data_IF_523479783126
#
_entry.id   IF_523479783126
#
_cell.length_a   1.000
_cell.length_b   1.000
_cell.length_c   1.000
_cell.angle_alpha   90.00
_cell.angle_beta   90.00
_cell.angle_gamma   90.00
#
_symmetry.space_group_name_H-M   'P 1'
#
loop_
_entity.id
_entity.type
_entity.pdbx_description
1 polymer ?
#
# COMPACT_ATOMS: atom_id res chain seq x y z
N UNK A 1 20.30 -21.24 4.60
CA UNK A 1 19.26 -21.28 3.79
C UNK A 1 19.45 -19.78 2.95
N UNK A 2 19.97 -19.47 1.84
CA UNK A 2 20.72 -18.53 0.96
C UNK A 2 19.13 -17.76 1.15
N UNK A 3 19.14 -16.54 1.71
CA UNK A 3 17.89 -15.44 1.32
C UNK A 3 17.82 -14.88 0.04
N UNK A 4 17.21 -15.22 -0.83
CA UNK A 4 16.78 -15.24 -2.41
C UNK A 4 15.96 -13.82 -2.18
N UNK A 5 16.84 -12.80 -2.29
CA UNK A 5 16.59 -11.56 -2.58
C UNK A 5 15.67 -11.31 -3.62
N UNK A 6 14.25 -10.88 -3.18
CA UNK A 6 13.26 -10.46 -4.41
C UNK A 6 14.10 -9.11 -5.53
N UNK A 7 13.73 -9.09 -6.42
CA UNK A 7 14.54 -7.76 -7.22
C UNK A 7 13.47 -7.08 -6.80
N UNK A 8 13.93 -5.29 -6.94
CA UNK A 8 13.38 -4.51 -6.21
C UNK A 8 11.79 -4.26 -7.21
N UNK A 9 11.97 -4.34 -8.66
CA UNK A 9 10.60 -4.39 -9.12
C UNK A 9 9.12 -5.57 -9.12
N UNK A 10 9.88 -6.36 -8.67
CA UNK A 10 8.89 -7.44 -8.29
C UNK A 10 8.25 -7.11 -6.77
N UNK A 11 8.92 -6.75 -5.61
CA UNK A 11 8.35 -5.94 -4.69
C UNK A 11 7.71 -4.76 -5.05
N UNK A 12 7.49 -4.21 -5.52
CA UNK A 12 6.94 -2.71 -6.53
C UNK A 12 5.73 -3.22 -6.45
N UNK A 13 5.67 -4.28 -7.88
CA UNK A 13 4.66 -4.87 -8.30
C UNK A 13 3.86 -5.34 -7.14
N UNK A 14 4.15 -6.18 -6.42
CA UNK A 14 3.41 -6.95 -5.44
C UNK A 14 2.29 -5.61 -4.40
N UNK A 15 3.62 -4.69 -4.06
CA UNK A 15 2.88 -3.27 -3.07
C UNK A 15 1.58 -2.88 -4.28
N UNK A 16 1.87 -2.41 -5.61
CA UNK A 16 0.83 -1.65 -6.54
C UNK A 16 -0.19 -2.72 -6.32
N UNK A 17 -0.24 -4.04 -6.52
CA UNK A 17 -1.37 -4.55 -6.53
C UNK A 17 -2.15 -4.92 -5.07
N UNK A 18 -1.26 -4.94 -3.74
CA UNK A 18 -2.37 -4.22 -2.60
C UNK A 18 -2.78 -3.47 -2.52
N UNK A 19 -1.96 -1.92 -3.35
CA UNK A 19 -2.51 -1.03 -3.26
C UNK A 19 -4.07 -0.29 -3.71
N UNK A 20 -3.52 -0.71 -5.58
CA UNK A 20 -4.98 -1.14 -6.05
C UNK A 20 -6.27 -1.89 -5.17
N UNK A 21 -5.84 -3.19 -4.84
CA UNK A 21 -7.00 -3.91 -4.36
C UNK A 21 -7.98 -3.35 -2.61
N UNK A 22 -6.72 -2.28 -2.24
CA UNK A 22 -7.34 -2.16 -0.82
C UNK A 22 -6.64 -2.92 0.24
N UNK A 23 -6.07 -2.59 0.84
CA UNK A 23 -5.79 -3.28 2.62
C UNK A 23 -6.76 -3.90 3.18
N UNK A 24 -7.69 -3.81 2.95
CA UNK A 24 -9.05 -3.37 4.39
C UNK A 24 -10.19 -5.18 4.29
N UNK A 25 -9.84 -6.17 3.57
CA UNK A 25 -11.13 -6.78 3.71
C UNK A 25 -10.53 -8.03 4.82
N UNK A 26 -9.62 -8.48 4.69
CA UNK A 26 -9.59 -9.77 5.43
C UNK A 26 -8.96 -9.65 6.99
N UNK A 27 -8.78 -8.40 7.91
CA UNK A 27 -8.43 -8.60 8.94
C UNK A 27 -9.92 -7.61 9.85
N UNK A 28 -10.87 -7.95 9.43
CA UNK A 28 -12.05 -6.93 10.19
C UNK A 28 -11.76 -7.65 11.88
N UNK A 29 -11.22 -7.54 12.23
CA UNK A 29 -11.01 -7.29 14.24
C UNK A 29 -11.13 -6.11 14.87
N UNK A 30 -12.39 -5.65 14.85
CA UNK A 30 -12.17 -4.77 15.92
C UNK A 30 -11.41 -3.78 16.53
N UNK A 31 -10.38 -2.82 15.48
CA UNK A 31 -9.70 -2.19 15.70
C UNK A 31 -9.46 -1.34 14.74
N UNK A 32 -11.14 -1.42 13.80
CA UNK A 32 -10.74 -0.28 12.37
C UNK A 32 -10.26 1.07 12.56
N UNK A 33 -9.27 1.30 12.33
CA UNK A 33 -9.38 3.01 11.92
C UNK A 33 -7.60 2.81 11.37
N UNK A 34 -6.88 2.14 11.42
CA UNK A 34 -5.24 2.36 10.70
C UNK A 34 -5.40 1.84 9.49
N UNK A 35 -5.80 0.72 8.87
CA UNK A 35 -5.31 -0.11 7.69
C UNK A 35 -5.68 0.55 6.49
N UNK A 36 -7.24 0.79 7.09
CA UNK A 36 -8.01 1.78 5.78
C UNK A 36 -8.03 3.14 5.57
N UNK A 37 -7.16 3.82 6.68
CA UNK A 37 -6.66 5.27 6.57
C UNK A 37 -6.03 5.01 5.81
N UNK A 38 -4.75 4.25 5.02
CA UNK A 38 -3.67 4.61 4.06
C UNK A 38 -3.79 3.63 3.01
N UNK A 39 -3.68 4.49 1.90
CA UNK A 39 -3.90 4.21 0.68
C UNK A 39 -2.54 4.80 0.06
N UNK A 40 -1.99 3.72 -1.14
CA UNK A 40 -0.86 4.25 -2.19
C UNK A 40 -0.94 3.89 -3.29
N UNK A 41 -0.43 4.40 -4.16
CA UNK A 41 -0.75 4.03 -5.20
C UNK A 41 0.55 4.89 -6.99
N UNK A 42 0.64 4.30 -7.65
CA UNK A 42 1.38 4.86 -8.47
C UNK A 42 0.97 6.33 -9.06
N UNK A 43 1.78 7.58 -9.02
CA UNK A 43 1.99 8.47 -9.33
C UNK A 43 1.76 8.87 -10.20
N UNK A 44 2.27 8.31 -11.41
CA UNK A 44 2.27 8.41 -12.87
C UNK A 44 2.10 6.86 -13.47
N UNK A 45 0.51 6.35 -13.99
CA UNK A 45 0.69 4.90 -14.56
C UNK A 45 1.54 4.19 -15.14
N UNK A 46 2.66 5.25 -16.36
CA UNK A 46 3.04 4.90 -17.32
C UNK A 46 4.54 5.20 -16.64
N UNK A 47 4.74 4.96 -15.53
CA UNK A 47 6.06 4.50 -15.26
C UNK A 47 6.61 3.19 -15.11
N UNK A 48 6.80 2.75 -15.82
CA UNK A 48 7.44 1.14 -15.78
C UNK A 48 9.00 1.32 -14.19
N UNK A 49 9.29 2.01 -14.42
CA UNK A 49 10.64 2.05 -13.02
C UNK A 49 9.82 2.42 -11.72
N UNK A 50 8.56 2.34 -11.62
CA UNK A 50 7.81 2.51 -9.88
C UNK A 50 8.45 3.28 -9.13
N UNK A 51 9.27 4.39 -9.88
CA UNK A 51 9.54 5.28 -8.81
C UNK A 51 9.16 6.24 -8.30
N UNK A 52 7.82 6.79 -8.65
CA UNK A 52 6.77 7.98 -7.78
C UNK A 52 5.47 7.04 -7.36
N UNK A 53 5.23 7.34 -5.93
CA UNK A 53 3.94 6.97 -5.32
C UNK A 53 3.23 7.71 -4.64
N UNK A 54 2.67 8.22 -4.56
CA UNK A 54 1.10 8.64 -4.12
C UNK A 54 0.88 7.99 -3.19
N UNK A 55 0.75 8.61 -1.58
CA UNK A 55 0.56 8.53 -0.38
C UNK A 55 -0.74 9.40 0.28
N UNK A 56 -2.02 8.33 0.67
CA UNK A 56 -3.12 9.28 1.54
C UNK A 56 -2.98 8.73 2.70
N UNK A 57 -3.05 9.25 3.52
CA UNK A 57 -3.40 8.77 5.04
C UNK A 57 -4.33 9.85 5.60
N UNK A 58 -5.38 9.26 6.14
CA UNK A 58 -6.76 9.67 6.66
C UNK A 58 -6.55 9.47 8.05
N UNK A 59 -6.62 11.16 8.52
CA UNK A 59 -6.74 11.24 9.57
C UNK A 59 -7.68 10.46 11.36
N UNK A 60 -7.55 10.32 12.13
CA UNK A 60 -8.19 9.70 12.89
C UNK A 60 -9.71 9.94 13.10
N UNK A 61 -10.63 9.39 13.45
CA UNK A 61 -11.99 10.00 13.07
C UNK A 61 -12.17 10.22 14.89
N UNK A 62 -12.74 11.48 15.10
CA UNK A 62 -12.82 12.28 16.28
C UNK A 62 -11.41 13.62 16.58
N UNK A 63 -10.65 13.67 15.82
CA UNK A 63 -9.20 14.51 16.31
C UNK A 63 -9.35 16.45 16.47
N UNK A 64 -11.31 16.21 17.05
CA UNK A 64 -11.13 17.94 17.23
C UNK A 64 -11.59 17.85 18.59
#
# INVERSE_FOLDING_TARGET
MSVTKVPRNFRLLEELEKGEKGLGAAYADVRICLTEACSYGLAQGDDMLMSNWNGTILGPPHAC
#
